data_IF_884926515824
#
_entry.id   IF_884926515824
#
_cell.length_a   1.000
_cell.length_b   1.000
_cell.length_c   1.000
_cell.angle_alpha   90.00
_cell.angle_beta   90.00
_cell.angle_gamma   90.00
#
_symmetry.space_group_name_H-M   'P 1'
#
loop_
_entity.id
_entity.type
_entity.pdbx_description
1 polymer ?
#
# COMPACT_ATOMS: atom_id res chain seq x y z
N UNK A 1 -35.97 12.45 28.93
CA UNK A 1 -34.04 12.24 28.84
C UNK A 1 -34.31 11.54 27.53
N UNK A 2 -34.21 11.72 26.61
CA UNK A 2 -33.68 10.61 25.21
C UNK A 2 -32.23 10.36 25.17
N UNK A 3 -31.72 9.18 25.53
CA UNK A 3 -29.88 9.27 25.72
C UNK A 3 -29.60 9.25 24.05
N UNK A 4 -28.73 10.09 23.76
CA UNK A 4 -28.29 10.42 22.81
C UNK A 4 -27.71 9.58 22.30
N UNK A 5 -28.08 9.15 21.03
CA UNK A 5 -27.12 7.53 20.24
C UNK A 5 -25.84 7.76 20.22
N UNK A 6 -26.06 6.24 20.63
CA UNK A 6 -24.65 5.52 20.40
C UNK A 6 -24.61 5.10 18.97
N UNK A 7 -23.60 4.75 18.35
CA UNK A 7 -23.74 4.14 16.99
C UNK A 7 -23.77 2.73 17.55
N UNK A 8 -25.16 2.48 16.90
CA UNK A 8 -25.51 0.90 17.00
C UNK A 8 -24.96 -0.12 15.54
N UNK A 9 -24.32 0.63 15.02
CA UNK A 9 -22.62 -0.37 13.88
C UNK A 9 -22.53 0.88 13.48
N UNK A 10 -20.95 0.50 13.49
CA UNK A 10 -19.50 1.13 12.69
C UNK A 10 -19.08 -0.06 11.31
N UNK A 11 -19.00 0.21 10.37
CA UNK A 11 -18.52 -0.32 9.40
C UNK A 11 -17.30 0.39 8.93
N UNK A 12 -16.19 -0.01 9.11
CA UNK A 12 -14.97 0.61 8.40
C UNK A 12 -14.19 -0.57 7.39
N UNK A 13 -14.02 -0.20 6.00
CA UNK A 13 -13.27 -0.49 4.92
C UNK A 13 -12.15 -0.37 4.62
N UNK A 14 -10.90 -1.21 4.87
CA UNK A 14 -9.79 -0.38 4.47
C UNK A 14 -9.25 -1.25 3.42
N UNK A 15 -8.55 -1.00 2.49
CA UNK A 15 -8.27 -1.60 1.24
C UNK A 15 -7.72 -0.83 -0.01
N UNK A 16 -6.77 -1.28 -0.77
CA UNK A 16 -6.66 -0.43 -2.53
C UNK A 16 -8.17 -0.75 -3.22
N UNK A 17 -7.82 0.49 -3.87
CA UNK A 17 -8.68 0.26 -4.73
C UNK A 17 -8.46 0.99 -6.11
N UNK A 18 -9.15 0.21 -7.52
CA UNK A 18 -8.73 0.97 -8.61
C UNK A 18 -6.91 0.13 -8.53
N UNK A 19 -6.25 -0.63 -8.44
CA UNK A 19 -5.43 -1.17 -8.66
C UNK A 19 -5.03 -1.30 -9.87
N UNK A 20 -3.51 -0.52 -9.95
CA UNK A 20 -3.18 -0.74 -11.87
C UNK A 20 -1.58 -0.93 -11.69
N UNK A 21 -0.63 -1.76 -12.32
CA UNK A 21 0.24 -1.65 -12.76
C UNK A 21 0.67 -1.49 -14.29
N UNK A 22 1.59 -0.33 -14.35
CA UNK A 22 2.11 0.11 -15.64
C UNK A 22 3.41 -0.44 -16.12
N UNK A 23 3.81 -0.29 -17.43
CA UNK A 23 4.75 -0.64 -17.76
C UNK A 23 5.05 0.36 -18.64
N UNK A 24 6.31 0.40 -19.27
CA UNK A 24 6.30 1.81 -20.47
C UNK A 24 6.14 0.50 -21.72
N UNK A 25 5.40 0.95 -22.95
CA UNK A 25 5.43 0.46 -24.29
C UNK A 25 6.18 0.16 -24.68
N UNK A 26 7.41 0.53 -24.47
CA UNK A 26 8.84 0.53 -25.27
C UNK A 26 9.09 -0.80 -24.57
N UNK A 27 8.85 -1.74 -23.29
CA UNK A 27 9.09 -2.96 -23.18
C UNK A 27 8.10 -4.28 -24.35
N UNK A 28 8.73 -4.60 -24.77
CA UNK A 28 8.23 -5.73 -25.90
C UNK A 28 7.93 -6.91 -24.61
N UNK A 29 6.45 -7.38 -24.81
CA UNK A 29 6.19 -8.48 -24.17
C UNK A 29 6.88 -9.79 -24.40
N UNK A 30 7.21 -10.64 -23.43
CA UNK A 30 8.28 -11.81 -23.73
C UNK A 30 9.53 -11.82 -23.74
N UNK A 31 9.88 -10.60 -23.40
CA UNK A 31 11.61 -10.38 -23.52
C UNK A 31 12.07 -10.96 -22.21
N UNK A 32 12.81 -10.59 -21.33
CA UNK A 32 13.68 -10.74 -20.00
C UNK A 32 13.64 -9.35 -19.31
N UNK A 33 13.86 -7.91 -20.15
CA UNK A 33 13.74 -7.16 -19.44
C UNK A 33 12.40 -6.53 -19.39
N UNK A 34 11.71 -6.87 -19.93
CA UNK A 34 9.76 -7.11 -19.61
C UNK A 34 9.55 -7.76 -18.35
N UNK A 35 10.18 -9.51 -18.45
CA UNK A 35 10.06 -9.82 -16.88
C UNK A 35 10.22 -9.29 -16.12
N UNK A 36 11.40 -9.10 -15.61
CA UNK A 36 12.10 -8.06 -15.13
C UNK A 36 11.78 -6.87 -14.56
N UNK A 37 11.33 -6.17 -15.17
CA UNK A 37 10.39 -4.96 -14.92
C UNK A 37 8.94 -4.91 -14.40
N UNK A 38 8.27 -5.96 -15.24
CA UNK A 38 7.42 -6.79 -14.33
C UNK A 38 7.48 -7.24 -13.33
N UNK A 39 8.36 -7.59 -13.08
CA UNK A 39 8.39 -8.33 -11.64
C UNK A 39 8.82 -6.81 -10.01
N UNK A 40 9.73 -6.46 -10.90
CA UNK A 40 9.78 -4.66 -9.78
C UNK A 40 8.87 -4.57 -9.79
N UNK A 41 7.39 -4.15 -10.68
CA UNK A 41 6.75 -3.39 -10.45
C UNK A 41 5.66 -4.29 -9.16
N UNK A 42 5.52 -5.35 -9.76
CA UNK A 42 4.67 -6.29 -8.79
C UNK A 42 5.44 -6.35 -7.18
N UNK A 43 6.63 -6.41 -7.15
CA UNK A 43 7.25 -5.75 -5.70
C UNK A 43 6.66 -4.82 -5.11
N UNK A 44 6.57 -3.95 -6.21
CA UNK A 44 6.06 -2.38 -5.03
C UNK A 44 4.20 -2.72 -4.39
N UNK A 45 3.70 -3.15 -5.32
CA UNK A 45 2.76 -3.43 -4.79
C UNK A 45 2.60 -4.51 -4.02
N UNK A 46 3.15 -5.35 -3.80
CA UNK A 46 3.31 -6.15 -2.48
C UNK A 46 3.84 -5.59 -1.37
N UNK A 47 4.72 -4.74 -1.26
CA UNK A 47 4.70 -4.30 -0.59
C UNK A 47 3.90 -3.32 0.20
N UNK A 48 2.92 -1.98 -0.76
CA UNK A 48 1.92 -1.11 -0.25
C UNK A 48 1.06 -2.26 0.49
N UNK A 49 0.85 -3.95 -0.05
CA UNK A 49 -0.37 -4.89 0.64
C UNK A 49 0.50 -5.05 1.86
N UNK A 50 1.74 -4.94 2.35
CA UNK A 50 2.05 -5.37 3.22
C UNK A 50 1.89 -3.96 4.16
N UNK A 51 2.60 -2.82 3.82
CA UNK A 51 1.87 -1.88 4.68
C UNK A 51 0.60 -1.19 5.20
N UNK A 52 -0.52 -1.76 3.97
CA UNK A 52 -1.86 -1.62 4.09
C UNK A 52 -1.95 -3.31 5.44
N UNK A 53 -1.85 -4.04 5.66
CA UNK A 53 -1.99 -5.25 6.09
C UNK A 53 -1.32 -5.19 7.88
N UNK A 54 -0.45 -3.77 7.49
CA UNK A 54 0.32 -3.72 9.50
C UNK A 54 -0.70 -2.45 9.91
N UNK A 55 -0.86 -1.86 8.90
CA UNK A 55 -1.99 -0.57 9.22
C UNK A 55 -3.29 -0.86 9.20
N UNK A 56 -3.67 -1.60 8.36
CA UNK A 56 -5.36 -2.14 9.11
C UNK A 56 -5.87 -1.88 10.30
N UNK A 57 -5.17 -3.18 11.25
CA UNK A 57 -5.45 -3.34 12.80
C UNK A 57 -5.49 -2.72 13.37
N UNK A 58 -4.37 -1.69 13.29
CA UNK A 58 -4.19 -0.32 14.21
C UNK A 58 -5.11 0.76 13.74
N UNK A 59 -5.44 0.96 12.66
CA UNK A 59 -6.95 1.88 12.53
C UNK A 59 -7.62 1.36 12.74
N UNK A 60 -8.21 0.12 12.60
CA UNK A 60 -9.43 -0.37 13.24
C UNK A 60 -9.48 0.09 14.71
N UNK A 61 -8.41 -0.41 15.75
CA UNK A 61 -8.02 -0.24 16.79
C UNK A 61 -8.57 1.47 17.24
N UNK A 62 -7.89 2.17 16.55
CA UNK A 62 -7.95 3.21 16.81
C UNK A 62 -9.41 4.07 16.64
N UNK A 63 -10.21 4.06 15.58
CA UNK A 63 -11.71 4.57 15.28
C UNK A 63 -12.48 3.44 16.51
N UNK A 64 -12.27 2.13 16.75
CA UNK A 64 -13.11 1.71 17.60
C UNK A 64 -12.59 2.36 18.92
N UNK A 65 -11.34 2.55 19.57
CA UNK A 65 -11.19 3.27 20.92
C UNK A 65 -12.22 4.44 21.00
N UNK A 66 -12.10 5.45 19.80
CA UNK A 66 -12.38 6.56 19.85
C UNK A 66 -13.97 6.87 19.42
N UNK A 67 -14.77 5.75 18.84
CA UNK A 67 -15.97 5.73 18.60
C UNK A 67 -16.84 5.13 20.15
N UNK A 68 -16.21 4.65 21.30
CA UNK A 68 -16.53 3.89 22.44
C UNK A 68 -16.40 5.54 23.30
N UNK A 69 -15.19 5.96 23.44
CA UNK A 69 -15.17 7.08 24.32
C UNK A 69 -15.76 8.13 24.20
N UNK A 70 -16.39 8.45 22.84
CA UNK A 70 -17.58 10.04 22.09
C UNK A 70 -18.61 9.66 22.13
N UNK A 71 -19.00 8.07 22.67
CA UNK A 71 -21.09 8.47 22.29
C UNK A 71 -21.68 9.24 21.72
N UNK A 72 -20.98 9.90 21.18
CA UNK A 72 -22.04 10.83 20.05
C UNK A 72 -21.64 11.22 18.76
N UNK A 73 -22.22 11.69 17.70
CA UNK A 73 -21.78 11.45 16.33
C UNK A 73 -20.60 12.40 16.45
N UNK A 74 -19.45 12.26 16.55
CA UNK A 74 -18.09 13.33 16.48
C UNK A 74 -17.66 12.31 15.31
N UNK A 75 -18.46 12.04 14.19
CA UNK A 75 -17.66 11.94 12.99
C UNK A 75 -16.50 12.97 12.84
N UNK A 76 -16.17 13.60 12.73
CA UNK A 76 -15.17 14.92 12.94
C UNK A 76 -14.11 14.11 13.54
N UNK A 77 -13.82 13.55 14.57
CA UNK A 77 -12.60 12.90 15.40
C UNK A 77 -12.82 12.00 15.05
N UNK A 78 -13.18 10.97 14.59
CA UNK A 78 -13.32 9.55 13.43
C UNK A 78 -12.28 10.18 12.68
N UNK A 79 -12.80 11.18 11.98
CA UNK A 79 -12.00 11.33 10.52
C UNK A 79 -10.52 11.68 10.61
N UNK A 80 -10.86 13.21 11.68
CA UNK A 80 -8.70 13.20 12.15
C UNK A 80 -8.57 12.44 12.45
N UNK A 81 -8.56 11.39 13.17
CA UNK A 81 -8.14 9.89 13.90
C UNK A 81 -7.52 8.67 12.11
N UNK A 82 -8.62 9.02 11.36
CA UNK A 82 -8.36 8.29 10.02
C UNK A 82 -7.67 9.14 9.45
N UNK A 83 -7.32 10.31 8.92
CA UNK A 83 -6.66 11.11 8.55
C UNK A 83 -5.22 11.11 9.31
N UNK A 84 -4.87 11.10 10.07
CA UNK A 84 -3.03 10.77 10.84
C UNK A 84 -2.77 9.15 10.55
N UNK A 85 -3.63 8.24 10.74
CA UNK A 85 -3.33 7.00 10.24
C UNK A 85 -3.06 7.15 8.43
N UNK A 86 -4.00 7.41 7.96
CA UNK A 86 -3.92 7.57 6.34
C UNK A 86 -2.37 7.75 6.25
N UNK A 87 -1.98 8.98 6.99
CA UNK A 87 -0.82 10.03 6.24
C UNK A 87 0.22 9.21 7.03
N UNK A 88 0.21 8.82 8.43
CA UNK A 88 1.32 7.77 8.86
C UNK A 88 1.68 6.49 7.80
N UNK A 89 0.49 5.50 7.38
CA UNK A 89 0.61 4.75 6.09
C UNK A 89 1.04 5.63 5.03
N UNK A 90 0.83 6.26 4.51
CA UNK A 90 1.75 6.92 3.48
C UNK A 90 3.17 6.77 3.76
N UNK A 91 3.31 7.92 4.44
CA UNK A 91 4.78 8.12 5.12
C UNK A 91 5.64 6.55 5.00
N UNK A 92 5.00 5.84 5.65
CA UNK A 92 5.71 4.54 5.75
C UNK A 92 6.07 3.94 4.18
N UNK A 93 5.26 4.13 3.67
CA UNK A 93 4.93 3.23 2.23
C UNK A 93 5.58 3.73 1.09
N UNK A 94 5.58 5.10 1.33
CA UNK A 94 6.73 6.20 0.11
C UNK A 94 8.41 5.42 0.83
N UNK A 95 8.68 5.45 2.12
CA UNK A 95 9.95 5.09 2.77
C UNK A 95 10.22 3.80 1.95
N UNK A 96 9.27 2.97 2.12
CA UNK A 96 9.45 1.68 1.67
C UNK A 96 10.20 1.36 0.13
N UNK A 97 8.74 2.21 -0.75
CA UNK A 97 9.23 2.24 -1.92
C UNK A 97 10.15 2.83 -2.66
N UNK A 98 10.60 3.70 -1.94
CA UNK A 98 12.22 4.62 -1.97
C UNK A 98 13.01 3.77 -1.82
N UNK A 99 13.51 2.82 -1.43
CA UNK A 99 14.36 2.11 -0.86
C UNK A 99 14.64 0.81 -2.15
N UNK A 100 13.57 1.01 -2.99
CA UNK A 100 13.74 -0.29 -3.64
C UNK A 100 13.81 0.32 -5.17
N UNK A 101 13.68 1.96 -5.65
CA UNK A 101 14.20 2.55 -6.54
C UNK A 101 15.26 3.53 -6.96
N UNK A 102 15.97 2.21 -5.90
CA UNK A 102 18.02 3.04 -6.23
C UNK A 102 18.13 3.03 -7.53
N UNK A 103 19.04 3.32 -8.12
CA UNK A 103 20.25 3.31 -9.42
C UNK A 103 20.51 2.27 -9.28
N UNK A 104 21.30 1.60 -8.03
CA UNK A 104 21.66 0.39 -8.19
C UNK A 104 20.28 -0.95 -8.48
N UNK A 105 19.52 -0.88 -7.74
CA UNK A 105 18.28 -1.80 -8.04
C UNK A 105 18.27 -2.04 -9.63
N UNK A 106 18.15 -0.88 -10.55
CA UNK A 106 17.82 -1.02 -11.68
C UNK A 106 19.20 -1.44 -12.37
N UNK A 107 20.02 -1.22 -12.17
CA UNK A 107 21.62 -1.93 -12.44
C UNK A 107 21.48 -3.44 -12.24
N UNK A 108 21.00 -4.01 -11.30
CA UNK A 108 21.11 -5.55 -10.85
C UNK A 108 19.97 -5.88 -11.46
N UNK A 109 19.02 -5.09 -12.11
CA UNK A 109 17.44 -5.81 -13.16
C UNK A 109 18.36 -5.81 -14.14
N UNK A 110 19.49 -4.83 -14.60
CA UNK A 110 19.49 -5.25 -15.74
C UNK A 110 20.83 -6.23 -16.24
N UNK A 111 21.50 -6.34 -15.15
CA UNK A 111 22.57 -7.59 -15.02
C UNK A 111 21.53 -9.07 -14.79
N UNK A 112 20.97 -9.47 -14.55
CA UNK A 112 19.60 -10.55 -14.59
C UNK A 112 19.40 -11.03 -16.11
N UNK A 113 19.26 -10.00 -17.05
CA UNK A 113 19.07 -10.31 -18.52
C UNK A 113 20.28 -10.91 -19.23
N UNK A 114 20.92 -10.08 -19.06
CA UNK A 114 22.64 -10.01 -19.86
C UNK A 114 23.34 -11.73 -19.38
N UNK A 115 22.93 -12.37 -18.04
CA UNK A 115 23.28 -13.67 -17.52
C UNK A 115 22.49 -14.43 -18.28
N UNK A 116 21.23 -14.61 -18.19
CA UNK A 116 19.75 -15.48 -18.88
C UNK A 116 20.08 -15.91 -20.12
N UNK A 117 21.10 -14.83 -21.06
CA UNK A 117 21.26 -15.10 -22.60
C UNK A 117 22.76 -15.98 -22.60
N UNK A 118 23.39 -16.21 -21.82
CA UNK A 118 24.25 -16.70 -21.69
C UNK A 118 24.57 -18.23 -21.47
N UNK A 119 23.37 -18.46 -20.27
CA UNK A 119 22.76 -19.78 -19.78
C UNK A 119 21.91 -20.67 -20.99
N UNK A 120 21.50 -19.82 -22.02
CA UNK A 120 20.58 -20.51 -23.37
C UNK A 120 21.42 -20.57 -24.23
N UNK A 121 22.60 -20.83 -24.44
CA UNK A 121 23.58 -21.25 -25.90
C UNK A 121 24.27 -23.00 -24.73
#
# INVERSE_FOLDING_TARGET
MTRGGAYEKLQLKIGLKNIEVELSSELQKGTCLFDVVLKHELTHLALHRNVLKRFAPEIAKAVLSTAERFQTKQAERISEVLKDYTRRMSEEDDKQNALMDTTDSYIYQQKQCVQTEKSRK
#
